data_IF_954034335978
#
_entry.id   IF_954034335978
#
_cell.length_a   1.000
_cell.length_b   1.000
_cell.length_c   1.000
_cell.angle_alpha   90.00
_cell.angle_beta   90.00
_cell.angle_gamma   90.00
#
_symmetry.space_group_name_H-M   'P 1'
#
loop_
_entity.id
_entity.type
_entity.pdbx_description
1 polymer ?
#
# COMPACT_ATOMS: atom_id res chain seq x y z
N UNK A 1 16.81 -26.79 1.16
CA UNK A 1 17.00 -27.92 -0.16
C UNK A 1 16.15 -28.60 0.38
N UNK A 2 15.22 -29.09 -1.24
CA UNK A 2 13.96 -30.18 -0.97
C UNK A 2 13.21 -30.33 -0.15
N UNK A 3 11.66 -30.02 -0.67
CA UNK A 3 10.83 -30.73 -0.61
C UNK A 3 9.81 -30.82 -2.36
N UNK A 4 10.53 -32.05 -3.27
CA UNK A 4 9.72 -32.41 -4.20
C UNK A 4 8.60 -34.20 -3.25
N UNK A 5 7.91 -34.20 -4.43
CA UNK A 5 7.27 -35.57 -3.93
C UNK A 5 6.50 -36.04 -3.03
N UNK A 6 4.72 -36.43 -2.71
CA UNK A 6 4.23 -37.61 -3.57
C UNK A 6 2.66 -37.20 -3.72
N UNK A 7 2.11 -37.01 -5.04
CA UNK A 7 0.45 -37.70 -4.86
C UNK A 7 -0.35 -38.00 -3.81
N UNK A 8 -0.79 -37.04 -3.36
CA UNK A 8 -2.45 -37.07 -3.20
C UNK A 8 -3.09 -35.95 -2.44
N UNK A 9 -4.22 -35.34 -3.08
CA UNK A 9 -4.84 -33.94 -2.87
C UNK A 9 -5.03 -33.52 -1.66
N UNK A 10 -3.88 -33.24 -0.64
CA UNK A 10 -4.08 -31.97 -0.03
C UNK A 10 -3.26 -31.08 0.29
N UNK A 11 -3.84 -29.93 -0.86
CA UNK A 11 -3.02 -28.92 -0.67
C UNK A 11 -3.17 -28.05 0.90
N UNK A 12 -2.37 -28.72 1.75
CA UNK A 12 -2.57 -27.94 2.69
C UNK A 12 -1.63 -26.56 2.51
N UNK A 13 -2.66 -25.40 1.75
CA UNK A 13 -2.19 -24.18 1.96
C UNK A 13 -1.33 -24.13 2.80
N UNK A 14 0.15 -23.85 2.60
CA UNK A 14 0.94 -23.16 3.38
C UNK A 14 0.58 -22.22 3.85
N UNK A 15 0.27 -21.78 5.25
CA UNK A 15 -0.12 -20.45 5.50
C UNK A 15 0.89 -19.98 5.43
N UNK A 16 0.90 -18.68 4.30
CA UNK A 16 2.40 -18.02 4.84
C UNK A 16 2.51 -17.21 5.41
N UNK A 17 3.57 -17.11 6.66
CA UNK A 17 3.68 -15.64 6.49
C UNK A 17 3.52 -14.60 5.95
N UNK A 18 2.30 -13.81 6.78
CA UNK A 18 1.60 -12.65 6.39
C UNK A 18 2.77 -11.46 6.41
N UNK A 19 3.22 -11.27 4.89
CA UNK A 19 4.80 -10.67 4.43
C UNK A 19 4.05 -9.39 3.53
N UNK A 20 5.35 -8.58 3.68
CA UNK A 20 5.47 -6.81 2.51
C UNK A 20 6.14 -7.42 1.57
N UNK A 21 5.56 -7.26 0.35
CA UNK A 21 6.63 -7.26 -0.71
C UNK A 21 7.99 -6.32 -0.58
N UNK A 22 8.93 -7.49 -0.84
CA UNK A 22 10.34 -6.78 -0.41
C UNK A 22 10.74 -5.55 -1.18
N UNK A 23 9.67 -4.60 -2.43
CA UNK A 23 9.99 -3.56 -3.33
C UNK A 23 9.25 -2.69 -2.34
N UNK A 24 8.66 -2.77 -1.36
CA UNK A 24 7.81 -1.73 -0.43
C UNK A 24 8.90 -1.31 0.94
N UNK A 25 9.84 -2.39 0.92
CA UNK A 25 10.47 -2.48 1.97
C UNK A 25 11.58 -1.08 2.46
N UNK A 26 11.70 -0.32 3.42
CA UNK A 26 12.43 0.80 3.50
C UNK A 26 11.38 1.75 4.38
N UNK A 27 11.74 2.98 4.26
CA UNK A 27 11.29 3.96 4.90
C UNK A 27 10.45 5.07 4.18
N UNK A 28 9.48 5.90 4.16
CA UNK A 28 8.82 6.36 3.35
C UNK A 28 7.99 7.71 4.68
N UNK A 29 8.31 9.12 3.71
CA UNK A 29 7.27 9.98 3.98
C UNK A 29 6.24 9.75 3.82
N UNK A 30 5.16 10.34 4.53
CA UNK A 30 3.59 10.62 4.84
C UNK A 30 3.57 12.52 5.30
N UNK A 31 3.03 13.15 4.59
CA UNK A 31 2.42 14.16 5.19
C UNK A 31 1.52 14.12 6.22
N UNK A 32 1.86 14.55 7.49
CA UNK A 32 1.41 15.10 8.82
C UNK A 32 1.62 13.43 9.63
N UNK A 33 2.37 13.08 9.05
CA UNK A 33 3.45 11.87 10.44
C UNK A 33 4.75 12.49 10.11
N UNK A 34 4.88 12.28 11.87
CA UNK A 34 6.30 13.36 12.41
C UNK A 34 7.58 12.56 12.16
N UNK A 35 7.54 11.18 12.01
CA UNK A 35 8.33 10.16 11.65
C UNK A 35 8.16 9.38 10.35
N UNK A 36 9.28 9.71 9.46
CA UNK A 36 8.88 8.14 8.47
C UNK A 36 8.36 7.25 8.54
N UNK A 37 7.46 6.82 7.85
CA UNK A 37 6.75 5.32 7.98
C UNK A 37 7.90 4.51 7.21
N UNK A 38 7.88 3.34 8.27
CA UNK A 38 8.99 2.52 8.02
C UNK A 38 8.39 0.80 7.63
N UNK A 39 8.62 0.66 6.39
CA UNK A 39 7.75 -0.39 6.22
C UNK A 39 9.11 -1.81 6.25
N UNK A 40 8.40 -2.72 7.16
CA UNK A 40 9.85 -4.54 7.33
C UNK A 40 9.11 -5.08 6.80
N UNK A 41 9.20 -6.37 6.78
CA UNK A 41 8.88 -7.88 6.57
C UNK A 41 7.27 -7.98 7.16
N UNK A 42 7.25 -7.79 8.33
CA UNK A 42 5.64 -8.00 8.40
C UNK A 42 5.00 -6.73 9.52
N UNK A 43 6.12 -5.71 9.28
CA UNK A 43 5.15 -4.41 10.28
C UNK A 43 5.52 -3.25 9.39
N UNK A 44 4.04 -2.52 9.71
CA UNK A 44 4.28 -1.09 9.29
C UNK A 44 4.45 -0.13 10.71
N UNK A 45 5.78 0.63 10.83
CA UNK A 45 5.57 1.57 11.89
C UNK A 45 4.01 2.85 12.14
N UNK A 46 3.96 2.37 13.04
CA UNK A 46 2.66 3.45 13.60
C UNK A 46 1.36 2.49 13.58
N UNK A 47 1.37 1.37 12.12
CA UNK A 47 -0.09 0.69 11.96
C UNK A 47 0.02 -0.44 12.16
N UNK A 48 0.84 -1.00 12.41
CA UNK A 48 1.06 -2.45 12.98
C UNK A 48 1.16 -4.03 12.17
N UNK A 49 1.35 -4.81 12.65
CA UNK A 49 1.52 -6.54 12.37
C UNK A 49 1.19 -6.95 11.76
N UNK A 50 1.10 -7.75 10.10
CA UNK A 50 0.63 -8.58 8.62
C UNK A 50 0.66 -9.65 9.74
N UNK A 51 -0.98 -9.49 9.57
CA UNK A 51 -1.27 -11.66 10.09
C UNK A 51 -1.76 -12.17 8.85
N UNK A 52 -2.90 -11.70 7.91
CA UNK A 52 -3.39 -12.26 7.12
C UNK A 52 -2.96 -11.48 5.47
N UNK A 53 -2.65 -11.93 4.39
CA UNK A 53 -2.29 -11.05 3.10
C UNK A 53 -3.26 -12.44 2.30
N UNK A 54 -4.46 -11.38 1.45
CA UNK A 54 -4.96 -11.42 0.18
C UNK A 54 -4.87 -10.69 -0.72
N UNK A 55 -4.29 -10.40 -2.32
CA UNK A 55 -4.06 -9.80 -3.47
C UNK A 55 -2.93 -8.67 -2.59
N UNK A 56 -3.87 -6.97 -2.62
CA UNK A 56 -3.26 -6.23 -2.67
C UNK A 56 -3.77 -5.61 -1.08
N UNK A 57 -4.83 -6.18 -0.23
CA UNK A 57 -5.10 -6.12 1.58
C UNK A 57 -4.79 -7.21 2.18
N UNK A 58 -4.14 -6.23 3.37
CA UNK A 58 -3.35 -6.88 4.23
C UNK A 58 -4.20 -6.89 5.60
N UNK A 59 -4.22 -7.54 6.57
CA UNK A 59 -4.76 -7.62 7.89
C UNK A 59 -4.24 -7.64 8.49
N UNK A 60 -4.07 -6.53 9.53
CA UNK A 60 -3.17 -5.71 9.93
C UNK A 60 -3.88 -5.69 11.67
N UNK A 61 -2.83 -6.11 12.58
CA UNK A 61 -2.98 -5.94 14.28
C UNK A 61 -1.67 -4.81 14.53
N UNK A 62 -2.94 -3.61 15.24
CA UNK A 62 -2.75 -2.21 15.42
C UNK A 62 -1.79 -2.62 16.67
N UNK A 63 -0.58 -1.63 16.97
CA UNK A 63 0.55 -2.53 18.52
C UNK A 63 -0.07 -1.62 19.77
N UNK A 64 0.07 -2.84 20.46
CA UNK A 64 -0.61 -2.62 21.56
C UNK A 64 -1.85 -2.65 22.11
N UNK A 65 -2.22 -3.07 21.23
CA UNK A 65 -4.07 -3.37 21.29
C UNK A 65 -4.52 -4.89 20.12
N UNK A 66 -5.46 -5.53 20.98
CA UNK A 66 -6.42 -6.20 19.95
C UNK A 66 -7.19 -5.91 18.69
N UNK A 67 -6.95 -4.69 18.44
CA UNK A 67 -7.65 -4.32 17.20
C UNK A 67 -7.01 -4.80 15.84
N UNK A 68 -7.75 -5.18 15.13
CA UNK A 68 -7.42 -5.88 13.62
C UNK A 68 -8.08 -4.25 12.56
N UNK A 69 -7.32 -3.98 11.51
CA UNK A 69 -7.75 -3.09 10.64
C UNK A 69 -7.68 -3.76 9.18
N UNK A 70 -8.29 -3.40 7.98
CA UNK A 70 -7.57 -3.98 7.12
C UNK A 70 -6.84 -2.64 6.50
N UNK A 71 -5.68 -2.65 5.76
CA UNK A 71 -5.09 -2.28 4.29
C UNK A 71 -4.95 -2.72 3.20
N UNK A 72 -5.29 -1.69 2.62
CA UNK A 72 -5.51 -1.92 1.13
C UNK A 72 -4.09 -1.08 0.90
N UNK A 73 -3.04 -1.56 -0.11
CA UNK A 73 -1.70 -0.84 -0.60
C UNK A 73 -1.80 -1.26 -1.90
N UNK A 74 -1.32 -0.29 -2.59
CA UNK A 74 -1.52 0.12 -4.25
C UNK A 74 0.04 0.62 -4.52
N UNK A 75 0.61 0.15 -5.27
CA UNK A 75 1.98 0.56 -5.65
C UNK A 75 1.83 1.41 -6.60
N UNK A 76 1.92 2.15 -7.13
CA UNK A 76 1.80 3.99 -8.16
C UNK A 76 2.52 3.48 -8.91
N UNK A 77 3.96 3.36 -8.65
CA UNK A 77 5.65 4.05 -9.11
C UNK A 77 6.14 3.32 -8.12
N UNK A 78 7.45 3.28 -8.30
CA UNK A 78 8.64 2.49 -7.54
C UNK A 78 8.75 3.63 -6.46
N UNK A 79 8.53 4.72 -6.29
CA UNK A 79 8.63 5.38 -5.19
C UNK A 79 7.39 5.79 -4.59
N UNK A 80 6.53 5.74 -5.17
CA UNK A 80 4.86 6.11 -4.74
C UNK A 80 4.32 4.98 -4.44
N UNK A 81 3.86 4.46 -2.84
CA UNK A 81 3.05 3.99 -3.07
C UNK A 81 1.88 4.66 -2.58
N UNK A 82 0.30 4.29 -2.45
CA UNK A 82 -0.91 5.16 -1.79
C UNK A 82 -1.64 3.65 -1.07
N UNK A 83 -2.54 4.07 0.08
CA UNK A 83 -2.89 2.86 0.76
C UNK A 83 -3.92 3.52 1.43
N UNK A 84 -5.09 2.63 1.69
CA UNK A 84 -6.53 2.83 2.98
C UNK A 84 -6.38 1.64 3.61
N UNK A 85 -6.65 2.31 5.16
CA UNK A 85 -7.25 1.78 5.87
C UNK A 85 -8.66 1.91 6.29
N UNK A 86 -9.43 0.63 7.08
CA UNK A 86 -10.49 1.17 7.67
C UNK A 86 -10.73 1.80 9.07
N UNK A 87 -11.76 2.82 8.89
CA UNK A 87 -11.55 4.02 9.51
C UNK A 87 -11.37 3.65 11.37
N UNK A 88 -12.16 2.51 12.00
CA UNK A 88 -12.15 2.25 12.86
C UNK A 88 -11.35 0.58 13.17
N UNK A 89 -11.76 0.27 14.15
CA UNK A 89 -11.36 -1.10 15.06
C UNK A 89 -12.71 -2.20 14.19
N UNK A 90 -12.25 -3.30 13.70
CA UNK A 90 -13.51 -4.17 13.37
C UNK A 90 -13.46 -5.26 14.59
N UNK A 91 -14.71 -5.46 14.50
CA UNK A 91 -15.13 -6.43 15.56
C UNK A 91 -14.63 -7.79 15.38
N UNK A 92 -14.73 -8.52 14.54
CA UNK A 92 -14.23 -9.14 12.83
C UNK A 92 -12.84 -9.35 13.28
N UNK A 93 -12.59 -11.00 12.42
CA UNK A 93 -11.28 -11.68 13.08
C UNK A 93 -10.67 -12.00 11.64
N UNK A 94 -11.13 -12.14 11.00
CA UNK A 94 -11.12 -12.64 9.59
C UNK A 94 -10.50 -11.36 8.27
N UNK A 95 -9.86 -11.70 7.65
CA UNK A 95 -9.43 -10.63 6.75
C UNK A 95 -10.54 -10.67 5.58
N UNK A 96 -11.53 -11.50 5.02
CA UNK A 96 -12.33 -11.40 4.35
C UNK A 96 -13.78 -10.32 5.36
N UNK A 97 -14.07 -10.32 6.22
CA UNK A 97 -15.07 -9.56 7.28
C UNK A 97 -14.45 -7.98 7.07
N UNK A 98 -13.78 -8.07 7.93
CA UNK A 98 -12.53 -6.57 8.10
C UNK A 98 -12.65 -5.70 6.41
N UNK A 99 -11.87 -6.38 5.30
CA UNK A 99 -11.82 -5.56 4.37
C UNK A 99 -13.09 -5.47 3.77
N UNK A 100 -13.73 -6.07 4.41
CA UNK A 100 -15.55 -5.61 3.77
C UNK A 100 -16.02 -3.90 4.02
N UNK A 101 -15.30 -3.78 5.35
CA UNK A 101 -15.54 -2.61 5.60
C UNK A 101 -14.65 -1.16 5.15
N UNK A 102 -14.40 -1.40 3.96
CA UNK A 102 -13.54 -0.30 3.40
C UNK A 102 -15.12 0.07 2.19
N UNK A 103 -15.07 1.82 2.71
CA UNK A 103 -15.88 2.65 2.12
C UNK A 103 -15.40 3.47 0.68
N UNK A 104 -15.93 3.02 -0.27
CA UNK A 104 -15.41 4.36 -1.59
C UNK A 104 -14.61 5.44 -1.66
N UNK A 105 -15.16 6.01 -0.43
CA UNK A 105 -14.46 7.19 0.38
C UNK A 105 -13.66 7.37 1.20
N UNK A 106 -13.30 6.24 1.57
CA UNK A 106 -11.61 5.98 2.43
C UNK A 106 -11.04 7.05 2.05
N UNK A 107 -10.30 7.29 3.49
CA UNK A 107 -9.42 8.29 3.15
C UNK A 107 -7.93 7.82 2.72
N UNK A 108 -7.66 7.98 1.00
CA UNK A 108 -6.38 7.62 0.60
C UNK A 108 -4.93 8.46 0.90
N UNK A 109 -3.93 7.53 1.33
CA UNK A 109 -2.16 7.76 2.21
C UNK A 109 -1.50 7.66 1.27
N UNK A 110 -0.75 8.84 0.47
CA UNK A 110 0.19 8.65 0.06
C UNK A 110 1.50 8.81 0.67
N UNK A 111 2.57 7.72 -0.04
CA UNK A 111 3.72 7.62 0.50
C UNK A 111 5.02 7.36 -0.23
N UNK A 112 5.84 8.12 0.03
CA UNK A 112 6.98 9.09 -1.01
C UNK A 112 8.30 7.74 -0.44
N UNK A 113 8.86 7.50 -1.41
CA UNK A 113 9.72 6.73 -0.57
C UNK A 113 11.67 7.47 -0.21
N UNK A 114 11.99 7.37 0.49
CA UNK A 114 13.18 8.22 0.92
C UNK A 114 14.33 7.38 0.40
N UNK A 115 14.88 7.82 -0.20
CA UNK A 115 15.90 7.91 -0.82
C UNK A 115 15.68 6.93 -1.84
N UNK A 116 14.84 7.03 -2.51
CA UNK A 116 14.19 6.38 -3.78
C UNK A 116 15.26 6.51 -5.35
N UNK A 117 15.03 5.88 -6.30
CA UNK A 117 15.85 6.20 -7.69
C UNK A 117 15.13 7.21 -8.26
N UNK A 118 16.31 8.22 -8.47
CA UNK A 118 15.62 9.08 -9.45
C UNK A 118 15.18 8.56 -10.95
N UNK A 119 13.57 9.10 -11.00
CA UNK A 119 13.12 8.72 -12.35
C UNK A 119 13.80 10.37 -13.32
N UNK A 120 13.79 9.67 -14.88
CA UNK A 120 14.17 10.71 -15.91
C UNK A 120 12.83 11.48 -15.93
N UNK A 121 12.97 12.90 -15.69
CA UNK A 121 11.83 14.39 -15.73
C UNK A 121 11.35 13.96 -17.12
N UNK A 122 9.68 13.70 -16.96
CA UNK A 122 9.58 13.02 -18.68
C UNK A 122 9.23 14.36 -19.31
N UNK A 123 9.59 15.54 -18.77
CA UNK A 123 9.25 16.99 -19.66
C UNK A 123 11.02 17.01 -20.06
N UNK A 124 10.87 17.70 -21.13
CA UNK A 124 12.42 18.54 -21.53
C UNK A 124 12.46 19.21 -22.51
N UNK A 125 12.53 20.36 -21.69
CA UNK A 125 11.79 22.14 -22.30
C UNK A 125 12.47 22.50 -23.42
N UNK A 126 12.01 23.61 -24.19
CA UNK A 126 11.12 24.53 -23.46
C UNK A 126 9.46 23.73 -24.04
N UNK A 127 8.89 24.14 -22.84
CA UNK A 127 7.54 23.87 -23.20
C UNK A 127 6.98 25.49 -23.25
N UNK A 128 6.02 25.35 -24.38
CA UNK A 128 4.80 27.26 -23.73
C UNK A 128 3.41 25.92 -23.58
N UNK A 129 2.83 26.55 -23.07
CA UNK A 129 1.45 25.96 -22.81
C UNK A 129 0.36 27.57 -22.46
N UNK A 130 -0.45 27.36 -23.95
CA UNK A 130 -1.53 28.15 -24.01
C UNK A 130 -3.15 27.41 -23.52
N UNK A 131 -3.55 28.49 -22.40
CA UNK A 131 -5.06 27.92 -21.94
C UNK A 131 -6.28 28.72 -22.76
N UNK A 132 -6.87 28.14 -23.33
CA UNK A 132 -8.25 28.75 -23.90
C UNK A 132 -9.17 28.67 -23.18
N UNK A 133 -9.86 29.69 -22.67
CA UNK A 133 -11.51 29.69 -22.07
C UNK A 133 -12.45 29.99 -22.79
N UNK A 134 -12.28 29.33 -24.15
CA UNK A 134 -13.56 28.71 -25.23
C UNK A 134 -14.33 30.03 -25.70
N UNK A 135 -13.74 31.22 -26.02
CA UNK A 135 -13.48 32.53 -26.96
C UNK A 135 -12.24 32.60 -27.68
N UNK A 136 -12.51 31.92 -28.87
CA UNK A 136 -11.47 32.22 -30.04
C UNK A 136 -10.67 31.80 -30.41
N UNK A 137 -10.37 31.21 -31.45
CA UNK A 137 -8.88 30.35 -32.08
C UNK A 137 -7.99 31.44 -31.78
N UNK A 138 -6.67 31.05 -31.03
CA UNK A 138 -5.34 32.09 -30.62
C UNK A 138 -4.36 31.39 -32.74
N UNK A 139 -4.92 32.40 -33.05
CA UNK A 139 -4.20 32.60 -34.28
C UNK A 139 -2.75 33.29 -34.00
N UNK A 140 -1.61 32.67 -34.20
CA UNK A 140 -0.15 33.16 -34.13
C UNK A 140 -0.16 33.92 -35.65
#
# INVERSE_FOLDING_TARGET
LSCCIALTLVIRGCGGECEFPVEWRGDWFQKGEPEPIRIGRTNISTKGTCREAHDNKFLVEVPNTNCLKCIGIGAKHANVLQYKETPFCSAHRTHEAVCREFTGDALLYSLFRLGGSPVPCPFKGPLSFEYSQGHGQCSQ
#
